data_IF_025086007076
#
_entry.id   IF_025086007076
#
_cell.length_a   1.000
_cell.length_b   1.000
_cell.length_c   1.000
_cell.angle_alpha   90.00
_cell.angle_beta   90.00
_cell.angle_gamma   90.00
#
_symmetry.space_group_name_H-M   'P 1'
#
loop_
_entity.id
_entity.type
_entity.pdbx_description
1 polymer ?
#
# COMPACT_ATOMS: atom_id res chain seq x y z
N UNK A 1 8.92 37.45 -9.60
CA UNK A 1 8.19 36.18 -9.55
C UNK A 1 7.64 35.56 -10.73
N UNK A 2 7.93 34.47 -10.78
CA UNK A 2 6.78 33.66 -12.49
C UNK A 2 5.85 33.49 -11.75
N UNK A 3 4.87 33.74 -12.65
CA UNK A 3 3.36 33.70 -12.14
C UNK A 3 2.71 32.34 -11.78
N UNK A 4 2.27 31.50 -10.77
CA UNK A 4 1.88 30.19 -10.60
C UNK A 4 0.67 30.14 -11.61
N UNK A 5 1.07 29.43 -12.40
CA UNK A 5 0.47 28.53 -13.57
C UNK A 5 -0.53 27.93 -12.84
N UNK A 6 -2.29 28.37 -13.38
CA UNK A 6 -3.04 27.15 -12.52
C UNK A 6 -3.01 25.60 -12.76
N UNK A 7 -3.05 24.79 -12.27
CA UNK A 7 -3.00 23.17 -12.51
C UNK A 7 -4.74 23.10 -13.23
N UNK A 8 -4.61 22.14 -14.49
CA UNK A 8 -5.51 22.12 -15.35
C UNK A 8 -6.86 20.67 -14.78
N UNK A 9 -7.47 21.36 -15.07
CA UNK A 9 -9.06 21.43 -14.03
C UNK A 9 -9.41 19.29 -14.46
N UNK A 10 -9.02 19.01 -15.16
CA UNK A 10 -8.89 17.67 -15.80
C UNK A 10 -7.81 16.73 -15.15
N UNK A 11 -6.57 17.46 -15.05
CA UNK A 11 -5.61 16.82 -14.07
C UNK A 11 -5.84 16.73 -12.96
N UNK A 12 -6.70 18.30 -12.31
CA UNK A 12 -7.04 18.02 -10.75
C UNK A 12 -7.99 16.67 -10.49
N UNK A 13 -8.76 17.05 -11.50
CA UNK A 13 -10.19 15.61 -11.31
C UNK A 13 -9.26 14.16 -11.15
N UNK A 14 -7.86 13.99 -12.06
CA UNK A 14 -7.84 12.95 -12.03
C UNK A 14 -6.92 12.73 -10.60
N UNK A 15 -5.97 13.34 -10.06
CA UNK A 15 -5.24 13.11 -8.67
C UNK A 15 -6.18 12.73 -7.89
N UNK A 16 -7.53 13.36 -8.09
CA UNK A 16 -8.04 13.47 -6.94
C UNK A 16 -9.08 12.21 -6.77
N UNK A 17 -9.48 11.73 -8.35
CA UNK A 17 -9.76 10.59 -8.50
C UNK A 17 -9.01 9.26 -8.24
N UNK A 18 -7.44 9.61 -8.11
CA UNK A 18 -6.83 8.67 -7.81
C UNK A 18 -6.56 8.61 -6.41
N UNK A 19 -6.85 9.35 -5.47
CA UNK A 19 -6.55 9.62 -4.39
C UNK A 19 -8.17 9.30 -3.54
N UNK A 20 -9.32 9.05 -4.42
CA UNK A 20 -10.71 8.42 -3.85
C UNK A 20 -11.22 9.84 -3.48
N UNK A 21 -10.82 10.87 -3.67
CA UNK A 21 -10.88 11.98 -3.26
C UNK A 21 -11.03 12.15 -1.57
N UNK A 22 -9.85 11.29 -0.75
CA UNK A 22 -8.78 11.54 0.00
C UNK A 22 -7.23 12.30 0.23
N UNK A 23 -7.13 12.60 1.48
CA UNK A 23 -6.06 13.15 2.15
C UNK A 23 -4.59 12.19 1.51
N UNK A 24 -3.75 12.33 1.06
CA UNK A 24 -2.62 11.04 0.52
C UNK A 24 -1.48 11.14 1.48
N UNK A 25 -1.96 11.83 2.71
CA UNK A 25 -1.18 11.59 4.10
C UNK A 25 -1.72 10.19 4.70
N UNK A 26 -1.29 9.38 4.18
CA UNK A 26 -2.21 7.70 4.80
C UNK A 26 -2.85 7.17 5.95
N UNK A 27 -2.83 8.65 7.03
CA UNK A 27 -3.14 8.39 8.25
C UNK A 27 -4.43 9.46 8.07
N UNK A 28 -4.38 10.50 7.16
CA UNK A 28 -5.82 11.50 7.13
C UNK A 28 -6.48 10.61 6.98
N UNK A 29 -7.98 11.62 7.25
CA UNK A 29 -9.43 11.04 6.82
C UNK A 29 -10.20 11.97 6.47
N UNK A 30 -9.06 13.50 5.98
CA UNK A 30 -10.07 13.83 5.53
C UNK A 30 -10.40 14.17 4.22
N UNK A 31 -11.54 14.28 3.80
CA UNK A 31 -12.29 14.33 2.53
C UNK A 31 -12.65 15.50 1.82
N UNK A 32 -12.96 16.12 2.36
CA UNK A 32 -14.16 17.69 1.22
C UNK A 32 -13.24 18.82 1.20
N UNK A 33 -11.79 18.58 1.66
CA UNK A 33 -11.12 20.17 1.01
C UNK A 33 -9.58 19.75 0.99
N UNK A 34 -9.48 19.76 -0.11
CA UNK A 34 -7.52 19.50 -0.54
C UNK A 34 -7.56 19.80 -1.67
N UNK A 35 -6.13 20.46 -1.50
CA UNK A 35 -5.53 20.88 -1.82
C UNK A 35 -4.16 20.64 -2.66
N UNK A 36 -4.06 20.63 -4.07
CA UNK A 36 -2.95 20.36 -4.86
C UNK A 36 -1.63 20.93 -4.25
N UNK A 37 -0.82 20.12 -3.62
CA UNK A 37 0.71 19.97 -3.12
C UNK A 37 1.72 19.65 -4.29
N UNK A 38 2.59 20.80 -4.41
CA UNK A 38 3.57 20.92 -5.41
C UNK A 38 4.96 20.16 -4.37
N UNK A 39 5.08 19.12 -5.04
CA UNK A 39 6.21 18.18 -4.00
C UNK A 39 7.38 18.85 -4.59
N UNK A 40 7.87 19.61 -5.58
CA UNK A 40 9.26 20.16 -5.45
C UNK A 40 8.39 21.35 -5.99
N UNK A 41 8.59 22.46 -5.38
CA UNK A 41 7.99 23.92 -5.25
C UNK A 41 7.83 24.38 -6.31
N UNK A 42 7.13 25.62 -6.77
CA UNK A 42 6.91 25.92 -7.78
C UNK A 42 8.13 26.86 -8.14
N UNK A 43 8.87 27.88 -6.71
CA UNK A 43 9.53 28.90 -6.78
C UNK A 43 11.18 28.17 -6.87
N UNK A 44 11.04 26.83 -7.02
CA UNK A 44 12.14 25.23 -7.15
C UNK A 44 12.44 25.18 -8.71
N UNK A 45 11.35 25.21 -9.32
CA UNK A 45 11.45 25.10 -10.78
C UNK A 45 9.97 23.88 -10.79
N UNK A 46 9.22 23.30 -9.94
CA UNK A 46 8.61 22.61 -9.90
C UNK A 46 7.03 22.04 -10.98
N UNK A 47 7.07 21.56 -11.37
CA UNK A 47 6.05 21.97 -12.69
C UNK A 47 4.87 21.40 -11.94
N UNK A 48 3.42 21.43 -13.11
CA UNK A 48 2.21 21.15 -13.39
C UNK A 48 2.54 19.54 -13.86
N UNK A 49 2.57 18.57 -13.34
CA UNK A 49 2.80 17.41 -13.63
C UNK A 49 2.23 16.44 -12.43
N UNK A 50 1.78 14.98 -13.24
CA UNK A 50 1.27 14.16 -12.00
C UNK A 50 2.07 13.65 -11.16
N UNK A 51 3.27 13.31 -11.35
CA UNK A 51 4.43 12.99 -10.31
C UNK A 51 4.55 14.21 -9.35
N UNK A 52 4.31 15.37 -9.53
CA UNK A 52 4.93 16.29 -8.73
C UNK A 52 3.85 16.72 -7.95
N UNK A 53 2.64 16.34 -8.21
CA UNK A 53 1.45 17.20 -7.78
C UNK A 53 0.89 15.70 -6.54
N UNK A 54 0.71 15.75 -5.24
CA UNK A 54 -0.24 15.50 -4.18
C UNK A 54 -1.48 15.81 -3.58
N UNK A 55 -2.16 15.27 -3.37
CA UNK A 55 -3.31 15.87 -2.49
C UNK A 55 -3.53 16.33 -1.03
N UNK A 56 -3.21 16.83 -0.46
CA UNK A 56 -3.18 16.91 1.06
C UNK A 56 -4.33 18.20 1.64
N UNK A 57 -4.94 17.71 3.00
CA UNK A 57 -5.67 18.37 3.16
C UNK A 57 -5.00 19.81 4.02
N UNK A 58 -5.95 20.88 4.35
CA UNK A 58 -4.92 21.80 4.34
C UNK A 58 -4.47 22.15 6.00
N UNK A 59 -4.69 20.88 6.93
CA UNK A 59 -3.76 20.76 7.73
C UNK A 59 -2.36 19.81 8.05
N UNK A 60 -2.65 19.13 6.96
CA UNK A 60 -1.60 18.57 6.36
C UNK A 60 -0.86 18.87 5.80
N UNK A 61 -0.78 20.08 4.68
CA UNK A 61 -0.29 20.63 3.86
C UNK A 61 0.25 21.76 5.01
N UNK A 62 -0.21 22.63 5.49
CA UNK A 62 0.22 23.31 6.37
C UNK A 62 1.35 22.81 7.48
N UNK A 63 1.56 21.59 7.76
CA UNK A 63 1.93 21.05 8.61
C UNK A 63 3.30 20.37 7.85
N UNK A 64 3.45 19.99 6.33
CA UNK A 64 4.62 20.27 5.66
C UNK A 64 5.12 21.82 5.22
N UNK A 65 4.43 22.65 5.30
CA UNK A 65 5.04 24.27 5.15
C UNK A 65 5.68 24.57 6.56
N UNK A 66 5.21 24.15 7.82
CA UNK A 66 5.74 24.45 8.82
C UNK A 66 7.11 23.26 8.79
N UNK A 67 7.74 22.31 8.37
CA UNK A 67 8.60 21.29 8.71
C UNK A 67 8.54 20.31 9.14
N UNK A 68 7.24 19.79 9.58
CA UNK A 68 6.90 19.16 10.83
C UNK A 68 6.56 17.82 9.65
N UNK A 69 6.04 17.77 8.81
CA UNK A 69 6.02 16.81 8.06
C UNK A 69 7.33 16.72 6.81
N UNK A 70 8.32 16.22 7.02
CA UNK A 70 9.36 16.28 5.82
C UNK A 70 9.13 15.85 4.04
N UNK A 71 9.83 16.30 3.13
CA UNK A 71 9.82 16.40 2.01
C UNK A 71 9.54 15.28 1.44
N UNK A 72 10.42 14.14 2.14
CA UNK A 72 10.59 12.88 1.97
C UNK A 72 9.69 12.43 2.58
N UNK A 73 9.05 12.36 3.32
CA UNK A 73 6.99 12.01 3.80
C UNK A 73 6.57 11.75 2.40
N UNK A 74 6.59 13.41 1.65
CA UNK A 74 5.44 13.48 1.06
C UNK A 74 6.08 12.36 -0.46
N UNK A 75 7.65 12.74 -0.56
CA UNK A 75 7.89 11.65 -1.53
C UNK A 75 7.22 10.26 -1.78
N UNK A 76 7.47 9.48 -0.17
CA UNK A 76 6.79 8.09 0.00
C UNK A 76 5.65 7.99 -0.50
N UNK A 77 4.78 8.83 0.38
CA UNK A 77 2.90 9.04 0.07
C UNK A 77 2.70 9.18 -1.44
N UNK A 78 3.16 9.89 -2.18
CA UNK A 78 2.92 9.68 -3.90
C UNK A 78 3.54 8.52 -4.26
N UNK A 79 4.75 7.82 -4.31
CA UNK A 79 5.28 6.40 -4.21
C UNK A 79 4.04 5.46 -3.77
N UNK A 80 3.46 5.66 -2.87
CA UNK A 80 2.43 4.48 -2.19
C UNK A 80 1.27 4.96 -3.35
N UNK A 81 0.65 5.55 -3.30
CA UNK A 81 -0.12 6.31 -3.85
C UNK A 81 -0.16 5.80 -5.59
N UNK A 82 0.50 6.02 -6.24
CA UNK A 82 0.88 5.84 -7.41
C UNK A 82 1.14 4.29 -7.90
N UNK A 83 1.22 3.40 -6.66
CA UNK A 83 1.53 2.00 -6.64
C UNK A 83 0.55 1.25 -6.20
N UNK A 84 -0.63 1.59 -5.47
CA UNK A 84 -1.66 0.96 -5.10
C UNK A 84 -2.97 0.83 -5.14
N UNK A 85 -3.06 2.05 -5.97
CA UNK A 85 -4.71 2.17 -6.39
C UNK A 85 -5.41 2.73 -4.92
N UNK A 86 -5.16 3.62 -4.69
CA UNK A 86 -6.07 4.06 -3.32
C UNK A 86 -6.00 3.62 -2.01
N UNK A 87 -4.30 3.55 -1.74
CA UNK A 87 -4.18 3.15 -0.37
C UNK A 87 -4.51 3.43 0.88
N UNK A 88 -5.86 2.56 0.95
CA UNK A 88 -6.46 2.83 2.85
C UNK A 88 -5.18 2.70 3.76
N UNK A 89 -5.28 3.37 5.08
CA UNK A 89 -4.83 2.90 6.03
C UNK A 89 -4.40 1.65 6.19
N UNK A 90 -5.76 0.89 6.25
CA UNK A 90 -5.65 -0.55 6.34
C UNK A 90 -4.87 -1.32 5.78
N UNK A 91 -4.76 -1.06 4.79
CA UNK A 91 -3.51 -1.88 3.58
C UNK A 91 -2.08 -1.47 4.03
N UNK A 92 -1.97 -0.43 4.59
CA UNK A 92 -0.18 0.10 4.61
C UNK A 92 0.08 -0.97 6.24
N UNK A 93 -0.98 -0.66 7.14
CA UNK A 93 -1.01 -1.04 8.72
C UNK A 93 -0.57 -2.66 8.53
N UNK A 94 -1.65 -3.42 7.40
CA UNK A 94 -1.39 -4.62 7.19
C UNK A 94 -0.01 -5.08 6.17
N UNK A 95 0.40 -4.40 4.98
CA UNK A 95 1.59 -4.23 4.71
C UNK A 95 3.02 -4.85 5.68
N UNK A 96 2.77 -3.67 6.58
CA UNK A 96 3.68 -3.39 7.92
C UNK A 96 3.63 -5.05 8.28
N UNK A 97 2.05 -5.26 8.79
CA UNK A 97 2.38 -6.94 9.92
C UNK A 97 2.62 -7.93 9.32
N UNK A 98 2.34 -7.84 7.70
CA UNK A 98 3.02 -9.30 7.07
C UNK A 98 4.91 -8.97 6.95
N UNK A 99 5.02 -7.94 6.89
CA UNK A 99 6.32 -7.67 6.82
C UNK A 99 7.16 -7.86 8.16
N UNK A 100 6.57 -7.56 9.68
CA UNK A 100 7.06 -8.20 10.69
C UNK A 100 6.89 -9.58 10.75
N UNK A 101 5.61 -10.00 10.70
CA UNK A 101 5.22 -11.50 10.55
C UNK A 101 5.91 -12.25 9.61
N UNK A 102 7.74 -12.89 9.88
CA UNK A 102 8.55 -13.33 9.30
C UNK A 102 7.80 -14.20 7.69
N UNK A 103 7.07 -14.65 7.81
CA UNK A 103 5.88 -15.32 6.69
C UNK A 103 6.90 -16.80 6.48
N UNK A 104 7.76 -17.07 7.25
CA UNK A 104 8.65 -18.04 7.04
C UNK A 104 7.43 -18.88 7.99
N UNK A 105 6.43 -20.12 7.16
CA UNK A 105 5.88 -21.26 7.28
C UNK A 105 6.79 -22.42 7.61
N UNK A 106 7.75 -22.59 8.15
CA UNK A 106 8.42 -24.14 8.69
C UNK A 106 7.06 -25.05 9.19
N UNK A 107 6.27 -24.90 7.46
CA UNK A 107 5.25 -26.44 8.16
C UNK A 107 6.21 -27.26 8.12
N UNK A 108 6.34 -27.24 9.61
CA UNK A 108 6.79 -28.60 10.21
C UNK A 108 5.27 -29.33 10.58
N UNK A 109 5.04 -29.96 9.99
CA UNK A 109 4.19 -31.72 9.83
C UNK A 109 3.78 -31.76 11.63
N UNK A 110 3.50 -30.84 12.40
CA UNK A 110 3.03 -31.18 13.76
C UNK A 110 1.30 -31.36 13.57
N UNK A 111 1.67 -32.89 14.16
CA UNK A 111 0.52 -33.23 14.30
C UNK A 111 -1.11 -31.61 14.93
N UNK A 112 -1.91 -31.56 13.96
CA UNK A 112 -2.89 -31.00 15.20
C UNK A 112 -3.86 -31.27 16.28
N UNK A 113 -3.05 -31.89 17.35
CA UNK A 113 -3.22 -32.11 18.12
C UNK A 113 -2.86 -31.89 19.71
N UNK A 114 -1.87 -31.29 19.90
CA UNK A 114 -1.33 -30.61 20.85
C UNK A 114 -2.08 -28.97 20.62
N UNK A 115 -3.21 -28.83 21.56
CA UNK A 115 -3.72 -27.51 21.40
C UNK A 115 -2.79 -26.42 22.18
N UNK A 116 -1.67 -26.97 23.00
CA UNK A 116 -0.79 -25.93 23.75
C UNK A 116 0.34 -25.77 22.89
N UNK A 117 0.52 -25.86 21.40
CA UNK A 117 1.02 -25.35 21.17
C UNK A 117 1.48 -23.69 20.89
N UNK A 118 2.91 -23.14 20.73
CA UNK A 118 2.70 -22.02 20.18
C UNK A 118 1.84 -21.69 18.64
N UNK A 119 0.96 -20.86 19.08
CA UNK A 119 0.01 -20.09 17.52
C UNK A 119 0.43 -19.19 16.90
N UNK A 120 2.13 -18.77 17.63
CA UNK A 120 2.95 -17.57 16.51
C UNK A 120 3.13 -18.12 14.94
N UNK A 121 3.12 -19.56 14.77
CA UNK A 121 3.53 -20.27 13.57
C UNK A 121 2.06 -20.41 12.35
N UNK A 122 0.87 -19.92 12.80
CA UNK A 122 -0.07 -19.59 12.05
C UNK A 122 -0.19 -18.49 11.03
N UNK A 123 -0.15 -19.00 9.38
CA UNK A 123 -0.49 -18.24 8.71
C UNK A 123 -1.80 -17.24 8.89
N UNK A 124 -1.46 -15.75 8.43
CA UNK A 124 -2.85 -14.86 8.50
C UNK A 124 -3.56 -15.35 7.73
N UNK A 125 -5.07 -16.54 7.61
CA UNK A 125 -6.07 -16.72 7.23
C UNK A 125 -7.10 -15.53 7.06
N UNK A 126 -7.53 -15.27 5.99
CA UNK A 126 -8.76 -13.94 4.85
C UNK A 126 -9.55 -15.23 4.45
N UNK A 127 -10.73 -14.61 4.38
CA UNK A 127 -12.22 -15.17 4.29
C UNK A 127 -12.25 -13.63 2.56
N UNK A 128 -13.38 -15.34 2.15
CA UNK A 128 -12.99 -14.70 0.41
C UNK A 128 -13.88 -13.25 0.16
N UNK A 129 -14.81 -13.02 1.21
CA UNK A 129 -14.87 -11.42 0.80
C UNK A 129 -14.04 -10.25 1.17
N UNK A 130 -12.75 -10.86 1.70
CA UNK A 130 -11.71 -9.99 2.18
C UNK A 130 -10.52 -9.74 0.82
N UNK A 131 -10.97 -10.52 -0.23
CA UNK A 131 -10.24 -10.55 -1.15
C UNK A 131 -10.28 -9.03 -2.11
N UNK A 132 -11.14 -8.62 -2.21
CA UNK A 132 -11.59 -7.13 -3.41
C UNK A 132 -10.02 -6.01 -2.47
N UNK A 133 -10.04 -6.32 -1.11
CA UNK A 133 -9.18 -5.11 -0.05
C UNK A 133 -7.65 -5.39 -0.76
N UNK A 134 -7.36 -7.15 -0.95
CA UNK A 134 -5.68 -6.91 -0.96
C UNK A 134 -5.94 -7.04 -3.03
N UNK A 135 -6.58 -6.95 -3.41
CA UNK A 135 -6.64 -7.48 -4.73
C UNK A 135 -5.70 -6.39 -6.09
N UNK A 136 -5.59 -5.09 -4.95
CA UNK A 136 -4.46 -4.13 -5.68
C UNK A 136 -3.05 -4.65 -5.18
N UNK A 137 -2.68 -4.56 -3.79
CA UNK A 137 -1.40 -5.31 -3.94
C UNK A 137 -0.83 -6.74 -4.50
N UNK A 138 -2.16 -7.76 -4.33
CA UNK A 138 -1.64 -9.11 -5.55
C UNK A 138 -1.85 -8.86 -7.01
N UNK A 139 -2.23 -8.12 -7.58
CA UNK A 139 -2.01 -7.92 -8.84
C UNK A 139 -0.76 -7.02 -8.83
N UNK A 140 -0.28 -6.07 -8.36
CA UNK A 140 1.03 -5.26 -8.07
C UNK A 140 2.38 -6.20 -8.01
N UNK A 141 2.13 -7.82 -7.58
CA UNK A 141 2.81 -8.32 -7.50
C UNK A 141 3.53 -8.02 -5.63
N UNK A 142 3.10 -7.24 -5.06
CA UNK A 142 3.50 -7.06 -3.72
C UNK A 142 3.11 -8.27 -2.74
N UNK A 143 2.02 -9.05 -2.94
CA UNK A 143 1.19 -9.76 -2.28
C UNK A 143 1.08 -11.45 -2.80
N UNK A 144 1.01 -12.27 -2.46
CA UNK A 144 0.80 -13.56 -3.29
C UNK A 144 -0.12 -14.29 -2.38
N UNK A 145 -0.93 -15.04 -2.55
CA UNK A 145 -2.01 -16.22 -2.56
C UNK A 145 -1.04 -17.76 -2.15
N UNK A 146 -0.73 -17.96 -1.26
CA UNK A 146 0.16 -19.28 -1.39
C UNK A 146 -0.74 -20.16 -1.11
N UNK A 147 -1.80 -20.15 -0.31
CA UNK A 147 -2.79 -21.19 -0.12
C UNK A 147 -4.45 -20.75 0.06
N UNK A 148 -5.29 -21.69 -0.72
CA UNK A 148 -6.39 -21.57 -0.66
C UNK A 148 -7.13 -22.97 -0.47
N UNK A 149 -7.88 -22.67 0.20
CA UNK A 149 -8.61 -24.21 1.19
C UNK A 149 -10.15 -23.32 1.31
N UNK A 150 -10.84 -24.49 0.32
CA UNK A 150 -12.27 -24.65 0.94
C UNK A 150 -12.34 -25.21 1.67
N UNK A 151 -13.16 -24.30 3.13
CA UNK A 151 -13.64 -24.93 4.35
C UNK A 151 -15.21 -25.35 3.90
N UNK A 152 -15.55 -26.30 4.32
CA UNK A 152 -17.52 -26.91 4.76
C UNK A 152 -17.46 -26.34 6.18
N UNK A 153 -18.45 -25.03 5.41
CA UNK A 153 -19.04 -24.83 6.58
C UNK A 153 -20.40 -25.30 7.41
N UNK A 154 -20.85 -25.75 9.09
CA UNK A 154 -21.62 -26.70 9.58
C UNK A 154 -22.95 -26.53 8.88
N UNK A 155 -23.13 -25.43 8.25
CA UNK A 155 -24.21 -25.34 7.28
C UNK A 155 -24.62 -25.26 5.90
N UNK A 156 -23.47 -25.55 4.95
CA UNK A 156 -23.68 -26.16 3.85
C UNK A 156 -23.16 -24.78 3.24
N UNK A 157 -22.65 -23.70 3.39
CA UNK A 157 -22.04 -22.56 3.03
C UNK A 157 -20.03 -22.96 2.65
N UNK A 158 -19.78 -22.74 1.50
CA UNK A 158 -18.53 -22.74 1.37
C UNK A 158 -17.91 -21.40 1.11
N UNK A 159 -17.45 -20.92 2.00
CA UNK A 159 -16.37 -19.92 1.98
C UNK A 159 -14.97 -19.89 1.80
N UNK A 160 -14.34 -19.69 1.01
CA UNK A 160 -13.09 -20.26 0.45
C UNK A 160 -12.76 -19.05 0.97
N UNK A 161 -11.09 -19.59 2.15
CA UNK A 161 -10.17 -19.09 2.84
C UNK A 161 -8.63 -18.81 1.89
N UNK A 162 -8.03 -18.06 2.21
CA UNK A 162 -6.76 -17.94 1.80
C UNK A 162 -6.12 -17.10 2.73
N UNK A 163 -4.71 -17.69 2.15
CA UNK A 163 -3.27 -17.11 3.25
C UNK A 163 -2.61 -16.39 2.08
N UNK A 164 -2.07 -14.91 2.93
CA UNK A 164 -1.74 -14.39 1.89
C UNK A 164 -0.26 -13.85 2.64
N UNK A 165 1.09 -14.00 2.13
CA UNK A 165 2.08 -13.62 2.35
C UNK A 165 3.25 -12.23 1.49
N UNK A 166 4.09 -11.24 1.68
CA UNK A 166 4.85 -11.03 1.02
C UNK A 166 5.88 -11.49 -0.38
N UNK A 167 5.29 -11.12 -1.05
CA UNK A 167 6.48 -11.82 -1.89
C UNK A 167 8.07 -11.01 -1.69
N UNK A 168 9.04 -11.35 -2.83
CA UNK A 168 10.24 -10.72 -2.38
C UNK A 168 9.98 -9.58 -2.72
N UNK A 169 9.58 -8.96 -3.94
CA UNK A 169 9.19 -7.79 -4.42
C UNK A 169 8.47 -6.90 -3.25
N UNK A 170 7.22 -7.20 -2.29
CA UNK A 170 6.42 -6.54 -1.56
C UNK A 170 7.34 -6.15 -0.47
N UNK A 171 8.56 -7.43 0.11
CA UNK A 171 9.35 -7.35 1.17
C UNK A 171 10.25 -6.45 0.95
N UNK A 172 11.00 -6.20 -0.27
CA UNK A 172 11.95 -4.98 -0.59
C UNK A 172 11.38 -3.95 -0.53
N UNK A 173 10.18 -3.68 -0.69
CA UNK A 173 9.25 -2.20 -0.77
C UNK A 173 9.04 -1.97 0.88
N UNK A 174 8.44 -2.95 1.36
CA UNK A 174 8.05 -2.57 2.94
C UNK A 174 9.29 -2.55 3.40
N UNK A 175 10.32 -3.08 3.25
CA UNK A 175 12.13 -2.70 3.86
C UNK A 175 12.40 -0.98 3.55
N UNK A 176 12.25 -1.12 1.97
CA UNK A 176 12.84 0.36 1.66
C UNK A 176 11.83 1.67 2.02
N UNK A 177 10.99 1.59 2.61
CA UNK A 177 9.69 2.08 2.74
C UNK A 177 9.90 2.24 4.64
N UNK A 178 10.38 1.29 5.06
CA UNK A 178 10.50 1.19 6.46
C UNK A 178 11.87 2.36 6.89
N UNK A 179 13.07 2.11 6.23
CA UNK A 179 13.92 2.80 6.23
C UNK A 179 14.17 4.14 5.01
N UNK A 180 12.73 4.74 4.59
CA UNK A 180 13.04 5.84 4.09
C UNK A 180 14.21 6.05 2.86
N UNK A 181 14.36 4.62 1.92
CA UNK A 181 14.94 4.63 1.07
C UNK A 181 14.01 5.05 -0.13
N UNK A 182 13.95 6.04 -0.44
CA UNK A 182 13.10 5.97 -1.91
C UNK A 182 13.87 5.34 -3.09
N UNK A 183 15.21 5.03 -3.29
CA UNK A 183 15.76 4.39 -4.38
C UNK A 183 15.35 2.82 -4.53
N UNK A 184 15.21 2.69 -3.27
CA UNK A 184 15.07 0.73 -2.78
C UNK A 184 13.67 1.20 -3.07
N UNK A 185 12.81 1.82 -2.98
CA UNK A 185 11.06 1.77 -3.42
C UNK A 185 11.17 1.60 -4.84
N UNK A 186 11.68 2.29 -5.56
CA UNK A 186 11.64 2.92 -7.05
C UNK A 186 11.73 1.29 -7.46
N UNK A 187 13.14 0.84 -7.03
CA UNK A 187 13.69 -0.28 -7.84
C UNK A 187 12.70 -1.51 -7.43
N UNK A 188 12.02 -1.60 -6.19
CA UNK A 188 11.15 -2.60 -5.69
C UNK A 188 9.88 -2.56 -6.77
N UNK A 189 9.21 -1.16 -7.01
CA UNK A 189 8.24 -0.89 -8.03
C UNK A 189 8.39 -1.82 -9.25
N UNK A 190 9.65 -1.31 -9.87
CA UNK A 190 10.26 -1.18 -11.22
C UNK A 190 10.31 -3.21 -11.40
N UNK A 191 11.15 -3.92 -10.26
CA UNK A 191 10.87 -5.18 -10.62
C UNK A 191 9.33 -5.57 -11.13
N UNK A 192 9.72 -6.43 -12.31
CA UNK A 192 8.83 -7.92 -12.94
C UNK A 192 8.45 -8.04 -11.27
N UNK A 193 7.13 -8.17 -11.88
CA UNK A 193 5.90 -9.69 -9.99
C UNK A 193 6.54 -11.06 -10.60
N UNK A 194 7.03 -11.49 -10.04
CA UNK A 194 7.41 -13.04 -10.11
C UNK A 194 6.46 -13.55 -9.94
N UNK A 195 6.15 -14.20 -10.95
CA UNK A 195 5.21 -15.39 -11.56
C UNK A 195 5.72 -16.56 -11.08
N UNK A 196 5.95 -16.93 -9.59
CA UNK A 196 6.04 -18.61 -9.20
C UNK A 196 4.76 -18.79 -10.18
N UNK A 197 5.36 -20.03 -11.21
CA UNK A 197 4.30 -20.67 -12.43
C UNK A 197 3.18 -21.27 -11.54
N UNK A 198 1.95 -20.56 -11.82
CA UNK A 198 0.63 -20.67 -11.18
C UNK A 198 0.42 -21.86 -11.86
N UNK A 199 0.12 -22.93 -10.69
CA UNK A 199 0.27 -24.72 -11.58
C UNK A 199 -0.97 -24.45 -12.33
N UNK A 200 -0.58 -25.66 -13.39
CA UNK A 200 -1.81 -26.39 -14.11
C UNK A 200 -2.69 -27.20 -13.53
#
# INVERSE_FOLDING_TARGET
MAKRKKIDDGMRSLLLTQCGYMCANPVCRQTLTLELHHIEYVSEGGGNTLENLLPLCPNCHTLHHAGHIPKEAIKAWKLLLDSLTNPSRNLVDFLILLYRDKGEPEMQRGNVADINAPRDDVPFVFTGDSLPFLAGPVNSGLLEIFNRRQNTAYAGGTTPNFMVRLTGKGRALVESWIKGDVSGIRNALESEPYHENVLE
#
